data_IF_104301014478
#
_entry.id   IF_104301014478
#
_cell.length_a   1.000
_cell.length_b   1.000
_cell.length_c   1.000
_cell.angle_alpha   90.00
_cell.angle_beta   90.00
_cell.angle_gamma   90.00
#
_symmetry.space_group_name_H-M   'P 1'
#
loop_
_entity.id
_entity.type
_entity.pdbx_description
1 polymer ?
#
# COMPACT_ATOMS: atom_id res chain seq x y z
N UNK A 1 -29.73 -13.02 12.78
CA UNK A 1 -29.93 -14.13 13.54
C UNK A 1 -28.97 -14.30 14.30
N UNK A 2 -28.91 -13.92 16.42
CA UNK A 2 -27.90 -14.15 17.21
C UNK A 2 -26.91 -15.21 16.92
N UNK A 3 -27.60 -16.25 16.67
CA UNK A 3 -26.65 -17.68 17.11
C UNK A 3 -25.91 -17.34 15.63
N UNK A 4 -25.90 -17.00 14.35
CA UNK A 4 -25.10 -16.66 12.89
C UNK A 4 -24.24 -15.40 13.66
N UNK A 5 -24.23 -14.40 14.15
CA UNK A 5 -23.75 -13.45 15.19
C UNK A 5 -22.77 -13.72 15.83
N UNK A 6 -23.16 -14.69 17.11
CA UNK A 6 -22.54 -15.21 17.71
C UNK A 6 -21.21 -16.50 17.07
N UNK A 7 -20.97 -16.97 16.25
CA UNK A 7 -20.24 -18.06 15.51
C UNK A 7 -19.25 -16.85 14.69
N UNK A 8 -20.10 -16.04 13.90
CA UNK A 8 -19.02 -14.84 13.27
C UNK A 8 -18.06 -14.24 13.89
N UNK A 9 -18.82 -13.79 15.26
CA UNK A 9 -17.72 -13.29 16.31
C UNK A 9 -16.69 -14.27 16.92
N UNK A 10 -17.17 -15.12 17.11
CA UNK A 10 -16.19 -15.99 17.82
C UNK A 10 -14.98 -16.23 16.95
N UNK A 11 -15.24 -16.53 15.07
CA UNK A 11 -14.57 -16.94 14.36
C UNK A 11 -13.57 -15.68 14.31
N UNK A 12 -14.15 -14.49 13.98
CA UNK A 12 -13.35 -13.30 13.94
C UNK A 12 -12.23 -13.11 14.75
N UNK A 13 -12.56 -13.33 16.20
CA UNK A 13 -11.55 -13.31 17.30
C UNK A 13 -10.72 -14.12 17.28
N UNK A 14 -10.69 -15.82 17.06
CA UNK A 14 -10.24 -16.79 16.87
C UNK A 14 -9.10 -16.35 15.58
N UNK A 15 -9.74 -15.50 14.71
CA UNK A 15 -8.97 -15.21 13.38
C UNK A 15 -7.81 -14.50 13.71
N UNK A 16 -8.18 -13.39 14.41
CA UNK A 16 -7.54 -12.19 15.13
C UNK A 16 -6.40 -12.99 15.62
N UNK A 17 -6.44 -14.00 16.61
CA UNK A 17 -5.10 -14.42 17.67
C UNK A 17 -4.20 -14.94 16.56
N UNK A 18 -4.98 -15.86 15.70
CA UNK A 18 -4.28 -16.26 14.65
C UNK A 18 -3.14 -15.55 13.55
N UNK A 19 -4.00 -14.30 13.42
CA UNK A 19 -3.12 -13.15 12.79
C UNK A 19 -1.97 -12.61 13.44
N UNK A 20 -2.01 -13.02 15.19
CA UNK A 20 -0.87 -12.23 15.79
C UNK A 20 -0.02 -13.52 15.56
N UNK A 21 0.03 -14.75 15.86
CA UNK A 21 1.31 -15.69 15.03
C UNK A 21 1.46 -15.60 13.69
N UNK A 22 1.18 -14.74 13.12
CA UNK A 22 1.78 -15.04 11.94
C UNK A 22 2.46 -13.68 11.65
N UNK A 23 3.81 -14.51 11.05
CA UNK A 23 4.77 -12.82 10.75
C UNK A 23 4.35 -11.98 9.79
N UNK A 24 3.47 -12.52 8.56
CA UNK A 24 3.24 -11.91 7.29
C UNK A 24 1.95 -10.77 8.15
N UNK A 25 1.28 -11.40 8.78
CA UNK A 25 0.01 -10.56 8.85
C UNK A 25 0.61 -9.26 10.02
N UNK A 26 1.76 -9.67 11.04
CA UNK A 26 2.21 -8.87 11.58
C UNK A 26 2.72 -8.05 11.10
N UNK A 27 3.31 -7.96 10.21
CA UNK A 27 3.90 -7.13 9.17
C UNK A 27 3.08 -6.32 8.73
N UNK A 28 2.49 -7.00 8.29
CA UNK A 28 1.04 -5.57 7.58
C UNK A 28 0.94 -4.98 8.55
N UNK A 29 0.15 -5.62 9.18
CA UNK A 29 -0.60 -4.41 10.35
C UNK A 29 1.08 -3.57 11.30
N UNK A 30 1.99 -3.93 11.48
CA UNK A 30 2.77 -2.82 11.29
C UNK A 30 3.33 -1.59 10.52
N UNK A 31 3.27 -2.30 9.27
CA UNK A 31 3.03 -1.29 7.88
C UNK A 31 2.27 -0.28 7.84
N UNK A 32 0.78 -0.59 8.10
CA UNK A 32 -0.53 0.19 8.09
C UNK A 32 -0.08 0.89 9.15
N UNK A 33 0.48 0.56 9.94
CA UNK A 33 0.98 1.81 11.31
C UNK A 33 1.21 2.79 11.31
N UNK A 34 3.06 2.02 9.97
CA UNK A 34 3.54 3.01 9.67
C UNK A 34 3.24 3.83 8.89
N UNK A 35 2.50 3.19 7.85
CA UNK A 35 1.21 4.40 6.93
C UNK A 35 1.11 5.62 7.61
N UNK A 36 -0.08 5.26 8.48
CA UNK A 36 -1.77 5.79 8.57
C UNK A 36 -1.66 6.04 10.10
N UNK A 37 -0.84 5.33 10.74
CA UNK A 37 -0.07 5.51 12.73
C UNK A 37 -1.83 5.33 13.36
N UNK A 38 -1.88 5.42 14.73
CA UNK A 38 -2.77 4.82 15.70
C UNK A 38 -4.16 5.43 15.57
N UNK A 39 -4.55 6.47 15.22
CA UNK A 39 -5.73 7.02 15.08
C UNK A 39 -6.60 6.11 13.69
N UNK A 40 -5.53 5.62 12.56
CA UNK A 40 -6.01 5.08 11.50
C UNK A 40 -6.91 3.75 12.21
N UNK A 41 -5.94 2.82 12.77
CA UNK A 41 -6.26 1.79 13.41
C UNK A 41 -7.71 1.76 14.75
N UNK A 42 -7.36 2.73 15.43
CA UNK A 42 -8.49 3.00 16.60
C UNK A 42 -9.69 3.26 15.60
N UNK A 43 -9.92 4.05 14.82
CA UNK A 43 -10.92 4.06 13.55
C UNK A 43 -11.55 2.95 12.99
N UNK A 44 -10.72 2.20 12.53
CA UNK A 44 -10.69 1.12 11.41
C UNK A 44 -10.90 -0.59 11.47
N UNK A 45 -10.62 -0.41 13.44
CA UNK A 45 -10.61 -2.08 13.99
C UNK A 45 -11.51 -1.84 15.49
N UNK A 46 -12.41 -2.66 15.50
CA UNK A 46 -13.71 -2.51 16.76
C UNK A 46 -12.03 -3.58 17.33
N UNK A 47 -12.09 -2.81 18.87
CA UNK A 47 -11.33 -3.89 19.67
C UNK A 47 -12.36 -5.06 20.51
N UNK A 48 -11.70 -6.29 20.72
CA UNK A 48 -12.23 -7.69 20.99
C UNK A 48 -13.94 -7.05 21.94
N UNK A 49 -13.54 -6.31 22.69
CA UNK A 49 -14.94 -6.31 23.94
C UNK A 49 -15.39 -5.27 23.00
N UNK A 50 -15.33 -4.53 22.43
CA UNK A 50 -16.49 -3.71 21.36
C UNK A 50 -16.93 -4.21 20.33
N UNK A 51 -16.79 -5.43 19.42
CA UNK A 51 -16.83 -6.72 18.66
C UNK A 51 -18.16 -7.72 19.82
N UNK A 52 -17.21 -8.18 20.57
CA UNK A 52 -18.27 -9.00 21.33
C UNK A 52 -19.81 -8.37 22.37
N UNK A 53 -19.23 -7.14 22.31
CA UNK A 53 -20.33 -6.27 22.71
C UNK A 53 -21.74 -6.05 21.11
N UNK A 54 -21.43 -6.33 20.11
CA UNK A 54 -21.74 -5.82 19.04
C UNK A 54 -23.23 -7.22 19.10
N UNK A 55 -24.69 -6.63 18.40
CA UNK A 55 -26.02 -6.65 18.31
C UNK A 55 -26.41 -6.84 17.42
N UNK A 56 -26.83 -8.11 16.87
CA UNK A 56 -27.87 -7.95 15.41
C UNK A 56 -28.55 -6.51 15.26
N UNK A 57 -29.07 -5.59 16.01
CA UNK A 57 -29.79 -4.86 16.31
C UNK A 57 -29.10 -3.22 15.95
N UNK A 58 -27.87 -3.44 16.44
CA UNK A 58 -26.79 -2.33 16.03
C UNK A 58 -26.63 -2.94 14.89
N UNK A 59 -26.04 -3.58 14.35
CA UNK A 59 -25.92 -4.05 12.61
C UNK A 59 -27.02 -3.25 11.74
N UNK A 60 -27.72 -3.51 12.17
CA UNK A 60 -29.49 -3.72 11.19
C UNK A 60 -29.74 -2.16 11.38
N UNK A 61 -29.51 -1.38 12.59
CA UNK A 61 -29.14 -0.03 12.48
C UNK A 61 -28.55 0.70 11.62
N UNK A 62 -26.91 0.16 12.27
CA UNK A 62 -25.93 1.09 11.01
C UNK A 62 -26.63 0.63 9.22
N UNK A 63 -26.71 -0.61 9.03
CA UNK A 63 -27.32 -0.86 7.59
C UNK A 63 -28.03 0.09 7.31
N UNK A 64 -29.61 0.09 8.09
CA UNK A 64 -30.38 1.77 7.44
C UNK A 64 -29.60 2.82 7.43
N UNK A 65 -28.48 2.93 8.29
CA UNK A 65 -28.03 4.53 8.34
C UNK A 65 -27.81 4.77 6.91
N UNK A 66 -27.29 3.36 6.24
CA UNK A 66 -26.48 3.55 4.98
C UNK A 66 -27.39 3.87 4.18
N UNK A 67 -28.57 3.78 4.53
CA UNK A 67 -29.60 3.62 3.13
C UNK A 67 -30.15 4.95 2.87
N UNK A 68 -29.58 5.76 3.84
CA UNK A 68 -29.72 7.18 3.76
C UNK A 68 -28.55 7.97 2.92
N UNK A 69 -27.95 7.41 2.68
CA UNK A 69 -26.32 8.13 2.52
C UNK A 69 -26.83 8.14 1.23
N UNK A 70 -25.25 9.17 0.39
CA UNK A 70 -25.89 9.03 -1.00
C UNK A 70 -24.68 8.12 -1.61
N UNK A 71 -25.18 7.75 -2.41
CA UNK A 71 -24.52 6.31 -3.18
C UNK A 71 -24.98 6.44 -4.42
N UNK A 72 -23.80 5.30 -5.10
CA UNK A 72 -24.25 4.94 -6.86
C UNK A 72 -24.00 3.41 -7.25
N UNK A 73 -24.47 3.38 -7.74
CA UNK A 73 -25.05 2.09 -7.93
C UNK A 73 -24.33 1.82 -9.72
N UNK A 74 -23.19 0.53 -9.77
CA UNK A 74 -22.96 0.34 -10.52
C UNK A 74 -23.27 -0.79 -11.11
N UNK A 75 -23.38 -0.75 -12.54
CA UNK A 75 -23.41 -2.15 -13.35
C UNK A 75 -22.61 -2.49 -14.59
N UNK A 76 -22.56 -3.50 -14.64
CA UNK A 76 -21.83 -4.22 -15.48
C UNK A 76 -22.83 -5.72 -16.29
N UNK A 77 -23.69 -5.68 -16.99
CA UNK A 77 -24.32 -7.31 -17.47
C UNK A 77 -24.92 -7.03 -18.98
N UNK A 78 -26.09 -7.77 -19.08
CA UNK A 78 -26.55 -8.31 -20.18
C UNK A 78 -27.88 -6.40 -20.87
N UNK A 79 -28.58 -6.52 -19.44
CA UNK A 79 -29.56 -5.76 -19.36
C UNK A 79 -29.19 -4.52 -19.62
N UNK A 80 -30.42 -3.47 -20.63
CA UNK A 80 -30.27 -2.80 -20.95
C UNK A 80 -30.27 -1.49 -19.50
N UNK A 81 -30.18 -0.26 -20.14
CA UNK A 81 -29.91 1.03 -19.04
C UNK A 81 -31.50 1.20 -18.31
N UNK A 82 -32.64 1.09 -19.21
CA UNK A 82 -34.22 0.90 -19.09
C UNK A 82 -34.09 0.02 -17.98
N UNK A 83 -33.60 -1.11 -18.64
CA UNK A 83 -34.03 -2.78 -17.63
C UNK A 83 -33.89 -2.45 -16.45
N UNK A 84 -32.60 -2.14 -16.10
CA UNK A 84 -31.57 -1.88 -14.39
C UNK A 84 -32.30 -0.61 -13.73
N UNK A 85 -32.29 0.87 -14.57
CA UNK A 85 -33.37 2.07 -13.92
C UNK A 85 -34.91 1.06 -13.63
N UNK A 86 -35.84 0.26 -14.57
CA UNK A 86 -36.84 0.21 -14.02
C UNK A 86 -36.75 -0.73 -12.88
N UNK A 87 -35.70 -1.65 -12.37
CA UNK A 87 -35.48 -2.60 -11.88
C UNK A 87 -34.60 -1.87 -10.18
N UNK A 88 -34.58 -1.03 -10.30
CA UNK A 88 -34.14 -0.37 -9.24
C UNK A 88 -35.34 0.48 -8.80
N UNK A 89 -35.52 1.36 -9.52
CA UNK A 89 -37.17 1.92 -9.39
C UNK A 89 -37.75 0.87 -8.09
N UNK A 90 -38.05 -0.04 -8.93
CA UNK A 90 -38.75 -0.89 -7.99
C UNK A 90 -38.23 -1.40 -6.70
N UNK A 91 -37.05 -1.76 -6.88
CA UNK A 91 -36.72 -2.67 -5.81
C UNK A 91 -35.41 -1.94 -4.76
N UNK A 92 -34.75 -0.37 -4.96
CA UNK A 92 -34.40 -0.04 -4.98
C UNK A 92 -34.63 1.25 -4.00
N UNK A 93 -34.84 0.96 -2.24
CA UNK A 93 -35.94 1.79 -1.67
C UNK A 93 -35.12 3.00 -0.98
N UNK A 94 -34.87 4.21 -1.46
CA UNK A 94 -34.06 4.66 -0.49
C UNK A 94 -34.75 6.28 0.49
N UNK A 95 -34.04 6.95 0.72
CA UNK A 95 -35.08 7.99 1.43
C UNK A 95 -34.81 9.47 0.61
N UNK A 96 -36.11 9.69 0.67
CA UNK A 96 -36.31 10.90 -0.36
C UNK A 96 -35.16 12.05 -0.67
N UNK A 97 -34.71 12.39 0.34
CA UNK A 97 -33.61 13.01 0.72
C UNK A 97 -32.22 12.19 0.87
N UNK A 98 -31.56 12.03 0.39
CA UNK A 98 -29.77 11.25 0.98
C UNK A 98 -29.09 11.84 1.15
N UNK A 99 -28.75 12.05 2.48
CA UNK A 99 -27.41 12.94 3.28
C UNK A 99 -26.17 12.69 2.71
N UNK A 100 -25.16 13.58 2.29
CA UNK A 100 -24.27 13.69 1.61
C UNK A 100 -23.03 12.51 2.50
N UNK A 101 -22.23 12.21 2.07
CA UNK A 101 -21.43 11.17 2.30
C UNK A 101 -19.49 12.03 2.87
N UNK A 102 -19.13 12.67 4.06
CA UNK A 102 -18.16 12.97 4.23
C UNK A 102 -16.77 12.46 3.96
N UNK A 103 -16.56 12.61 2.95
CA UNK A 103 -15.45 11.84 2.36
C UNK A 103 -14.22 12.48 3.19
N UNK A 104 -13.58 11.57 3.89
CA UNK A 104 -12.02 12.19 3.62
C UNK A 104 -10.90 10.96 3.27
N UNK A 105 -10.15 11.66 2.28
CA UNK A 105 -9.50 10.50 1.62
C UNK A 105 -8.35 10.23 3.14
N UNK A 106 -7.90 8.97 3.07
CA UNK A 106 -6.69 8.58 3.88
C UNK A 106 -5.10 9.16 3.50
N UNK A 107 -4.66 10.24 4.26
CA UNK A 107 -3.75 10.11 4.05
C UNK A 107 -2.31 9.49 5.01
N UNK A 108 -1.43 9.45 3.92
CA UNK A 108 0.09 9.05 4.16
C UNK A 108 0.58 10.30 5.65
N UNK A 109 1.13 9.03 6.79
CA UNK A 109 2.06 10.18 7.66
C UNK A 109 2.74 10.77 7.34
N UNK A 110 2.79 11.71 7.44
CA UNK A 110 4.51 12.74 7.18
C UNK A 110 5.56 12.24 7.76
N UNK A 111 6.45 12.83 6.95
CA UNK A 111 8.11 11.90 7.21
C UNK A 111 8.94 12.80 7.83
N UNK A 112 8.75 13.70 8.24
CA UNK A 112 9.63 14.98 8.84
C UNK A 112 10.88 14.84 9.42
N UNK A 113 10.91 13.65 10.18
CA UNK A 113 11.82 12.80 11.16
C UNK A 113 12.27 11.86 11.22
N UNK A 114 13.25 11.12 10.55
CA UNK A 114 13.61 9.36 10.78
C UNK A 114 13.62 9.31 11.87
N UNK A 115 13.31 7.78 12.60
CA UNK A 115 12.57 6.79 13.38
C UNK A 115 12.44 5.74 12.85
N UNK A 116 12.88 4.48 14.29
CA UNK A 116 12.57 3.20 14.12
C UNK A 116 11.26 3.05 14.86
N UNK A 117 10.35 2.07 14.13
CA UNK A 117 9.55 1.67 14.71
C UNK A 117 9.43 0.21 15.05
N UNK A 118 9.53 -0.07 16.26
CA UNK A 118 10.57 -1.98 16.18
C UNK A 118 8.94 -2.48 16.81
N UNK A 119 8.41 -3.80 15.87
CA UNK A 119 7.69 -4.73 17.19
C UNK A 119 8.52 -6.00 16.98
N UNK A 120 7.96 -6.50 18.61
CA UNK A 120 8.76 -7.99 18.51
C UNK A 120 8.20 -8.79 17.84
N UNK A 121 8.93 -9.89 17.06
CA UNK A 121 8.45 -11.36 16.37
C UNK A 121 9.51 -12.25 16.74
N UNK A 122 9.16 -13.02 17.44
CA UNK A 122 10.19 -14.58 17.96
C UNK A 122 10.21 -15.60 16.59
N UNK A 123 11.61 -15.15 15.55
CA UNK A 123 12.17 -15.62 14.39
C UNK A 123 13.30 -15.10 13.96
N UNK A 124 14.12 -16.37 13.34
CA UNK A 124 15.00 -16.07 13.03
C UNK A 124 15.26 -15.23 11.25
N UNK A 125 14.42 -14.97 11.17
CA UNK A 125 13.98 -14.16 9.39
C UNK A 125 12.94 -12.62 10.28
N UNK A 126 14.12 -11.34 10.14
CA UNK A 126 13.24 -10.14 10.62
C UNK A 126 12.04 -9.19 8.72
N UNK A 127 11.45 -8.89 9.19
CA UNK A 127 11.00 -8.03 7.95
C UNK A 127 11.06 -6.73 8.16
N UNK A 128 12.21 -5.71 7.34
CA UNK A 128 12.09 -4.57 7.04
C UNK A 128 11.40 -3.29 6.18
N UNK A 129 10.77 -2.51 6.83
CA UNK A 129 10.30 -1.42 5.73
C UNK A 129 10.69 -0.11 6.30
N UNK A 130 11.62 0.43 5.08
CA UNK A 130 11.73 2.07 4.75
C UNK A 130 10.35 2.98 4.49
N UNK A 131 10.04 3.57 4.94
CA UNK A 131 9.17 4.25 4.59
C UNK A 131 9.12 6.15 4.16
N UNK A 132 8.63 6.67 3.46
CA UNK A 132 8.49 7.94 2.87
C UNK A 132 7.48 8.70 2.75
N UNK A 133 7.04 9.72 3.18
CA UNK A 133 6.13 11.05 2.24
C UNK A 133 6.54 11.56 1.49
N UNK A 134 6.41 11.97 0.75
CA UNK A 134 6.95 12.27 -0.42
C UNK A 134 6.43 13.97 -0.25
N UNK A 135 5.04 14.20 0.05
CA UNK A 135 5.02 15.69 0.01
C UNK A 135 4.06 15.81 -0.99
N UNK A 136 4.03 14.99 -2.36
CA UNK A 136 3.71 15.79 -3.41
C UNK A 136 2.55 15.14 -3.61
N UNK A 137 1.23 16.03 -3.60
CA UNK A 137 -0.46 15.11 -4.55
C UNK A 137 -0.06 14.83 -6.05
N UNK A 138 -1.08 13.73 -6.47
CA UNK A 138 -1.00 13.10 -7.54
C UNK A 138 -0.91 14.24 -8.51
N UNK A 139 0.01 13.79 -9.77
CA UNK A 139 0.17 14.46 -10.45
C UNK A 139 0.26 13.70 -12.41
N UNK A 140 -0.43 13.44 -12.74
CA UNK A 140 -0.71 12.69 -13.53
C UNK A 140 0.91 12.85 -15.00
N UNK A 141 1.48 14.30 -14.91
CA UNK A 141 2.89 14.36 -15.94
C UNK A 141 3.77 13.58 -15.07
N UNK A 142 3.59 13.53 -14.16
CA UNK A 142 4.57 12.33 -13.21
C UNK A 142 4.80 10.74 -12.97
N UNK A 143 3.48 10.22 -13.90
CA UNK A 143 2.89 9.22 -14.16
C UNK A 143 3.79 7.62 -15.16
N UNK A 144 4.61 8.79 -16.11
CA UNK A 144 5.37 8.01 -16.88
C UNK A 144 6.65 7.66 -16.32
N UNK A 145 7.39 9.05 -15.36
CA UNK A 145 8.61 8.42 -15.05
C UNK A 145 8.48 7.45 -13.34
N UNK A 146 7.64 7.40 -12.92
CA UNK A 146 7.75 7.14 -11.53
C UNK A 146 6.59 5.45 -12.00
N UNK A 147 6.39 5.35 -13.18
CA UNK A 147 5.83 4.40 -13.83
C UNK A 147 7.20 3.06 -14.01
N UNK A 148 7.72 3.92 -15.10
CA UNK A 148 9.46 3.21 -15.70
C UNK A 148 10.35 3.75 -14.70
N UNK A 149 10.16 4.06 -13.13
CA UNK A 149 11.40 4.16 -12.38
C UNK A 149 10.89 2.82 -11.56
N UNK A 150 9.81 2.76 -11.36
CA UNK A 150 8.98 1.56 -10.40
C UNK A 150 9.46 0.15 -11.26
N UNK A 151 9.71 0.14 -12.43
CA UNK A 151 10.04 -1.04 -13.50
C UNK A 151 11.29 -1.46 -13.21
N UNK A 152 12.13 -0.42 -13.45
CA UNK A 152 13.74 -0.47 -13.41
C UNK A 152 14.08 -0.88 -12.16
N UNK A 153 13.71 0.17 -10.77
CA UNK A 153 14.12 0.11 -9.66
C UNK A 153 13.80 -1.39 -8.83
N UNK A 154 12.54 -1.32 -8.79
CA UNK A 154 12.38 -2.29 -7.86
C UNK A 154 11.10 -3.18 -8.01
N UNK A 155 10.44 -3.42 -9.32
CA UNK A 155 9.49 -3.70 -10.26
C UNK A 155 9.52 -5.36 -10.62
N UNK A 156 10.72 -6.06 -10.15
CA UNK A 156 10.67 -7.65 -10.92
C UNK A 156 12.16 -8.30 -10.87
N UNK A 157 12.16 -9.29 -11.10
CA UNK A 157 13.45 -10.07 -10.96
C UNK A 157 14.59 -9.43 -11.73
N UNK A 158 14.63 -8.43 -12.51
CA UNK A 158 15.64 -7.51 -13.58
C UNK A 158 15.56 -6.70 -12.83
N UNK A 159 14.81 -6.55 -11.93
CA UNK A 159 15.33 -5.07 -11.19
C UNK A 159 16.43 -4.42 -10.50
N UNK A 160 17.12 -3.42 -10.41
CA UNK A 160 18.05 -3.04 -9.33
C UNK A 160 17.95 -4.07 -8.35
N UNK A 161 16.97 -3.55 -7.24
CA UNK A 161 16.50 -4.17 -6.27
C UNK A 161 16.85 -5.51 -5.63
N UNK A 162 16.24 -6.13 -6.67
CA UNK A 162 16.56 -7.60 -6.92
C UNK A 162 18.21 -8.09 -7.45
N UNK A 163 18.48 -7.69 -7.95
CA UNK A 163 19.95 -7.70 -8.62
C UNK A 163 20.98 -7.70 -7.33
N UNK A 164 20.67 -6.45 -7.14
CA UNK A 164 21.82 -5.99 -5.65
C UNK A 164 21.68 -6.68 -4.39
N UNK A 165 20.65 -6.91 -3.66
CA UNK A 165 20.05 -7.67 -2.65
C UNK A 165 20.11 -8.86 -2.60
N UNK A 166 19.53 -9.60 -3.66
CA UNK A 166 19.42 -11.14 -3.70
C UNK A 166 20.35 -11.78 -4.55
N UNK A 167 20.86 -11.47 -5.62
CA UNK A 167 21.60 -11.92 -6.37
C UNK A 167 23.16 -12.19 -6.09
N UNK A 168 23.20 -10.49 -5.89
CA UNK A 168 24.76 -10.16 -5.90
C UNK A 168 24.68 -10.51 -4.20
N UNK A 169 24.38 -10.08 -3.46
CA UNK A 169 25.12 -9.95 -2.08
C UNK A 169 24.59 -10.95 -1.16
N UNK A 170 23.90 -11.95 -1.65
CA UNK A 170 22.83 -12.61 -1.01
C UNK A 170 22.07 -12.14 0.21
N UNK A 171 21.70 -11.08 0.49
CA UNK A 171 21.29 -10.33 1.47
C UNK A 171 20.08 -10.60 2.08
N UNK A 172 19.36 -10.32 1.04
CA UNK A 172 17.61 -11.10 0.70
C UNK A 172 17.31 -11.90 0.23
N UNK A 173 15.99 -12.47 0.58
CA UNK A 173 15.35 -13.78 -0.51
C UNK A 173 14.03 -13.06 -0.90
N UNK A 174 13.35 -11.66 -0.29
CA UNK A 174 12.50 -10.68 -1.21
C UNK A 174 13.10 -9.80 -0.74
N UNK A 175 13.43 -8.37 -1.50
CA UNK A 175 13.52 -7.05 -1.77
C UNK A 175 12.88 -6.54 -2.90
N UNK A 176 12.03 -5.47 -2.21
CA UNK A 176 11.47 -4.85 -3.01
C UNK A 176 11.48 -3.33 -3.03
N UNK A 177 11.43 -2.48 -3.51
CA UNK A 177 10.89 -0.79 -3.63
C UNK A 177 10.01 -0.28 -4.33
N UNK A 178 9.36 0.67 -4.02
CA UNK A 178 8.48 1.87 -5.24
C UNK A 178 8.12 2.32 -4.71
N UNK A 179 8.00 3.93 -5.55
CA UNK A 179 6.76 4.85 -5.04
C UNK A 179 5.75 4.49 -5.61
N UNK A 180 5.22 4.58 -4.14
CA UNK A 180 3.34 4.40 -4.12
C UNK A 180 2.47 5.76 -4.87
N UNK A 181 1.79 5.81 -5.56
CA UNK A 181 1.09 6.08 -6.30
C UNK A 181 -0.18 6.37 -5.21
N UNK A 182 -0.34 7.73 -5.60
CA UNK A 182 -1.90 7.88 -5.00
C UNK A 182 -3.39 7.23 -5.45
N UNK A 183 -4.31 7.11 -4.76
CA UNK A 183 -5.49 6.92 -5.07
C UNK A 183 -6.45 7.87 -5.51
N UNK A 184 -6.25 8.75 -4.70
CA UNK A 184 -7.13 10.22 -5.17
C UNK A 184 -6.10 11.20 -5.76
N UNK A 185 -6.60 12.43 -6.15
CA UNK A 185 -6.04 13.72 -6.71
C UNK A 185 -5.34 14.48 -5.11
N UNK A 186 -6.22 14.71 -3.92
CA UNK A 186 -5.98 14.89 -2.88
C UNK A 186 -5.09 14.23 -2.29
N UNK A 187 -4.31 13.11 -2.38
CA UNK A 187 -3.54 12.24 -1.50
C UNK A 187 -1.59 12.58 -2.21
N UNK A 188 -1.24 12.11 -1.41
CA UNK A 188 0.46 12.02 -1.37
C UNK A 188 1.06 11.01 -2.19
N UNK A 189 2.06 10.94 -2.75
CA UNK A 189 2.82 9.21 -3.24
C UNK A 189 3.73 9.48 -1.95
N UNK A 190 3.84 8.23 -1.72
CA UNK A 190 4.82 7.52 -0.93
C UNK A 190 5.83 6.74 -1.55
N UNK A 191 7.28 6.44 -0.75
CA UNK A 191 7.76 5.64 -1.11
C UNK A 191 7.64 4.45 0.28
N UNK A 192 8.00 3.45 -0.78
CA UNK A 192 8.39 2.15 0.41
C UNK A 192 9.30 0.77 -0.02
N UNK A 193 10.41 1.06 0.89
CA UNK A 193 11.20 -0.47 0.48
C UNK A 193 10.97 -1.64 1.26
N UNK A 194 11.09 -2.89 0.95
CA UNK A 194 10.97 -4.11 1.60
C UNK A 194 11.87 -4.80 1.62
N UNK A 195 12.33 -5.36 2.42
CA UNK A 195 13.30 -6.51 2.76
C UNK A 195 12.74 -7.66 3.97
N UNK A 196 12.98 -9.25 3.31
CA UNK A 196 12.96 -10.07 4.32
C UNK A 196 14.18 -10.97 4.06
N UNK A 197 14.64 -10.52 5.39
CA UNK A 197 16.33 -10.66 5.46
C UNK A 197 16.73 -11.32 6.82
N UNK A 198 17.88 -12.26 6.88
CA UNK A 198 18.16 -12.84 8.47
C UNK A 198 18.30 -12.00 9.54
N UNK A 199 18.30 -12.36 10.74
CA UNK A 199 18.72 -10.70 11.98
C UNK A 199 19.82 -10.19 12.33
N UNK A 200 20.88 -11.69 11.77
CA UNK A 200 22.54 -11.08 11.98
C UNK A 200 23.02 -10.29 10.17
N UNK A 201 22.15 -10.48 9.71
CA UNK A 201 22.11 -9.50 8.16
C UNK A 201 21.44 -8.13 8.38
N UNK A 202 21.14 -8.02 9.31
CA UNK A 202 20.37 -6.96 9.12
C UNK A 202 21.17 -5.84 8.82
N UNK A 203 22.24 -4.99 9.87
CA UNK A 203 22.87 -3.56 9.24
C UNK A 203 23.15 -4.02 8.02
N UNK A 204 24.04 -5.35 7.15
CA UNK A 204 24.29 -5.66 6.05
C UNK A 204 23.48 -5.04 4.91
N UNK A 205 22.11 -5.42 5.24
CA UNK A 205 21.13 -5.16 4.29
C UNK A 205 20.72 -3.87 4.19
N UNK A 206 20.53 -3.42 5.47
CA UNK A 206 19.78 -1.99 5.13
C UNK A 206 21.09 -0.52 4.76
N UNK A 207 21.81 -1.14 4.99
CA UNK A 207 23.50 -0.45 4.46
C UNK A 207 23.82 -0.08 2.68
N UNK A 208 23.55 -1.69 2.66
CA UNK A 208 23.14 -2.09 1.16
C UNK A 208 21.73 -1.66 0.19
N UNK A 209 20.89 -1.38 0.81
CA UNK A 209 19.75 -0.54 0.58
C UNK A 209 20.03 0.64 0.28
N UNK A 210 20.48 1.46 1.36
CA UNK A 210 20.80 2.92 1.51
C UNK A 210 21.79 3.63 -0.13
N UNK A 211 23.07 2.36 0.20
CA UNK A 211 23.66 2.60 -0.51
C UNK A 211 22.97 2.73 -2.33
N UNK A 212 22.38 1.71 -2.34
CA UNK A 212 21.79 1.67 -4.05
C UNK A 212 20.47 2.74 -4.16
N UNK A 213 19.68 3.37 -3.04
CA UNK A 213 19.29 4.92 -2.80
C UNK A 213 20.04 5.49 -3.56
N UNK A 214 20.93 5.42 -2.80
CA UNK A 214 22.38 7.19 -3.17
C UNK A 214 22.47 6.99 -4.03
N UNK A 215 23.67 5.92 -4.58
CA UNK A 215 23.78 5.59 -5.80
C UNK A 215 23.59 4.36 -6.68
N UNK A 216 22.38 4.71 -7.07
CA UNK A 216 21.43 3.96 -8.02
C UNK A 216 22.32 3.46 -9.32
N UNK A 217 22.65 1.97 -9.18
CA UNK A 217 23.57 0.85 -10.37
C UNK A 217 22.72 1.77 -11.33
N UNK A 218 24.06 1.43 -12.79
CA UNK A 218 22.96 1.96 -13.86
C UNK A 218 23.36 1.07 -15.11
N UNK A 219 22.57 0.35 -15.59
CA UNK A 219 22.43 -0.42 -16.19
C UNK A 219 21.69 -0.57 -17.90
N UNK A 220 22.12 0.01 -18.89
CA UNK A 220 21.62 -0.01 -19.91
C UNK A 220 20.98 -0.91 -20.66
N UNK A 221 21.51 -2.01 -20.23
CA UNK A 221 20.75 -3.76 -20.28
C UNK A 221 19.96 -4.53 -19.46
N UNK A 222 19.81 -3.94 -17.80
CA UNK A 222 18.67 -3.68 -17.20
C UNK A 222 17.74 -2.59 -17.81
N UNK A 223 17.66 -1.69 -18.13
CA UNK A 223 16.97 -0.56 -18.42
C UNK A 223 15.94 -0.97 -19.45
N UNK A 224 16.78 -1.01 -20.78
CA UNK A 224 16.09 -1.77 -22.03
C UNK A 224 15.26 -3.02 -21.69
N UNK A 225 15.85 -3.78 -20.94
CA UNK A 225 14.80 -5.39 -20.38
C UNK A 225 13.20 -4.37 -19.52
N UNK A 226 13.68 -3.87 -18.70
CA UNK A 226 12.64 -3.47 -17.74
C UNK A 226 11.54 -2.12 -19.00
N UNK A 227 12.24 -1.10 -19.66
CA UNK A 227 11.23 -0.18 -20.35
C UNK A 227 10.61 -1.12 -21.20
N UNK A 228 10.88 -2.59 -22.57
CA UNK A 228 10.60 -3.16 -23.09
C UNK A 228 9.44 -3.88 -22.58
N UNK A 229 9.78 -4.52 -21.42
CA UNK A 229 8.79 -5.04 -20.43
C UNK A 229 7.43 -4.52 -20.21
N UNK A 230 7.61 -3.18 -19.81
CA UNK A 230 6.60 -2.32 -19.84
C UNK A 230 5.73 -1.94 -20.69
N UNK A 231 6.64 -1.91 -21.80
CA UNK A 231 5.84 -1.57 -23.27
C UNK A 231 4.98 -1.95 -23.71
N UNK A 232 5.41 -3.11 -23.91
CA UNK A 232 4.84 -5.06 -24.04
C UNK A 232 3.50 -4.99 -23.02
N UNK A 233 3.44 -4.84 -22.06
CA UNK A 233 2.63 -5.11 -21.15
C UNK A 233 1.59 -4.01 -21.35
N UNK A 234 1.72 -2.78 -21.37
CA UNK A 234 0.57 -1.45 -21.59
C UNK A 234 0.23 -1.88 -23.07
N UNK A 235 0.97 -2.50 -23.84
CA UNK A 235 0.03 -2.82 -25.70
C UNK A 235 -0.64 -4.46 -25.14
N UNK A 236 -0.51 -5.20 -24.18
CA UNK A 236 -1.51 -6.51 -24.06
C UNK A 236 -2.22 -6.14 -23.03
N UNK A 237 -1.90 -5.46 -22.18
CA UNK A 237 -3.22 -5.59 -20.98
C UNK A 237 -4.71 -5.27 -21.32
N UNK A 238 -5.65 -5.72 -20.83
CA UNK A 238 -7.33 -5.64 -21.29
C UNK A 238 -8.10 -5.12 -20.14
N UNK A 239 -9.01 -4.16 -19.95
CA UNK A 239 -9.62 -3.93 -18.97
C UNK A 239 -10.82 -4.77 -19.39
N UNK A 240 -11.28 -5.89 -18.65
CA UNK A 240 -12.50 -6.47 -19.35
C UNK A 240 -13.06 -6.84 -18.26
N UNK A 241 -14.57 -7.04 -18.27
CA UNK A 241 -15.41 -7.17 -17.70
C UNK A 241 -16.09 -6.14 -16.75
N UNK A 242 -16.38 -6.16 -15.46
CA UNK A 242 -16.64 -5.38 -14.44
C UNK A 242 -15.99 -4.48 -14.46
N UNK A 243 -14.30 -4.62 -14.38
CA UNK A 243 -13.10 -3.87 -14.33
C UNK A 243 -13.20 -3.22 -15.05
N UNK A 244 -14.24 -2.59 -15.64
CA UNK A 244 -14.52 -1.45 -16.48
C UNK A 244 -14.98 -0.52 -15.67
N UNK A 245 -15.57 -0.64 -14.42
CA UNK A 245 -16.26 0.21 -13.93
C UNK A 245 -15.66 0.49 -12.57
N UNK A 246 -14.32 0.14 -12.34
CA UNK A 246 -13.22 0.02 -10.96
C UNK A 246 -12.66 0.98 -12.35
N UNK A 247 -11.63 0.78 -12.88
CA UNK A 247 -10.80 1.77 -13.91
C UNK A 247 -11.25 3.10 -14.14
N UNK A 248 -13.09 3.20 -14.55
CA UNK A 248 -13.26 4.31 -14.31
C UNK A 248 -13.61 5.28 -13.03
N UNK A 249 -13.60 4.23 -11.47
CA UNK A 249 -14.12 5.00 -11.08
C UNK A 249 -12.53 5.56 -10.28
N UNK A 250 -11.28 4.67 -10.53
CA UNK A 250 -10.29 4.82 -10.13
C UNK A 250 -9.44 5.89 -10.88
N UNK A 251 -9.77 6.62 -12.63
CA UNK A 251 -9.57 7.46 -13.08
C UNK A 251 -10.43 9.25 -12.41
N UNK A 252 -12.00 8.70 -12.34
CA UNK A 252 -12.69 9.72 -11.56
C UNK A 252 -11.63 10.42 -9.97
N UNK A 253 -11.94 9.32 -9.24
CA UNK A 253 -10.57 9.38 -8.03
C UNK A 253 -9.55 10.63 -8.29
N UNK A 254 -9.32 10.32 -9.37
CA UNK A 254 -7.80 10.97 -9.66
C UNK A 254 -7.84 12.26 -10.32
N UNK A 255 -9.17 12.76 -10.79
CA UNK A 255 -10.20 13.72 -11.62
C UNK A 255 -9.50 13.52 -13.12
N UNK A 256 -9.28 12.37 -13.42
CA UNK A 256 -8.94 12.11 -15.00
C UNK A 256 -10.07 11.65 -16.03
N UNK A 257 -10.05 12.23 -16.96
CA UNK A 257 -10.91 11.91 -18.42
C UNK A 257 -10.77 11.05 -18.90
N UNK A 258 -9.52 10.95 -19.34
CA UNK A 258 -8.75 9.78 -20.14
C UNK A 258 -8.10 8.45 -19.79
N UNK A 259 -7.35 7.37 -20.30
CA UNK A 259 -6.92 6.37 -19.75
C UNK A 259 -5.30 6.80 -19.45
N UNK A 260 -5.11 6.82 -17.93
CA UNK A 260 -3.39 7.10 -18.09
C UNK A 260 -2.25 6.41 -18.65
N UNK A 261 -3.24 4.90 -19.13
CA UNK A 261 -1.94 3.83 -20.09
C UNK A 261 -1.95 4.17 -20.65
N UNK A 262 -2.52 5.12 -21.97
CA UNK A 262 -2.34 5.93 -23.44
C UNK A 262 -0.73 6.83 -23.14
N UNK A 263 -1.06 7.61 -21.79
CA UNK A 263 -0.20 8.36 -21.82
C UNK A 263 1.22 8.04 -21.22
N UNK A 264 1.29 7.05 -20.45
CA UNK A 264 2.40 6.80 -19.97
C UNK A 264 2.87 5.51 -21.11
N UNK A 265 2.46 5.04 -22.01
CA UNK A 265 2.72 4.42 -23.47
C UNK A 265 3.51 5.62 -24.28
N UNK A 266 2.77 6.05 -24.94
CA UNK A 266 3.25 7.14 -25.36
C UNK A 266 4.67 7.86 -25.19
N UNK A 267 4.80 8.49 -23.72
CA UNK A 267 5.59 9.01 -22.87
C UNK A 267 6.95 8.17 -22.98
N UNK A 268 6.81 6.65 -22.46
CA UNK A 268 8.32 5.61 -22.14
C UNK A 268 8.73 5.09 -22.93
N UNK A 269 8.15 5.44 -24.29
CA UNK A 269 9.10 5.16 -25.57
C UNK A 269 10.06 5.93 -25.50
N UNK A 270 10.13 7.39 -25.77
CA UNK A 270 11.16 8.43 -25.74
C UNK A 270 12.11 8.33 -24.64
N UNK A 271 11.38 7.64 -23.22
CA UNK A 271 12.78 8.30 -21.61
C UNK A 271 13.81 7.18 -22.17
N UNK A 272 14.89 7.33 -21.62
CA UNK A 272 15.94 7.08 -21.37
C UNK A 272 16.49 6.74 -20.17
N UNK A 273 17.57 5.98 -19.88
CA UNK A 273 17.99 5.91 -18.24
C UNK A 273 18.23 6.72 -17.22
N UNK A 274 18.85 8.04 -17.92
CA UNK A 274 19.29 9.42 -17.63
C UNK A 274 17.63 10.21 -16.77
N UNK A 275 16.39 9.36 -17.37
CA UNK A 275 15.24 10.21 -16.80
C UNK A 275 14.69 9.42 -15.86
N UNK A 276 15.17 8.14 -15.64
CA UNK A 276 14.87 7.48 -14.35
C UNK A 276 15.58 7.45 -13.51
N UNK A 277 17.33 8.02 -13.56
CA UNK A 277 18.33 8.42 -12.85
C UNK A 277 17.57 10.03 -12.17
N UNK A 278 17.43 10.67 -12.84
CA UNK A 278 16.46 12.20 -12.77
C UNK A 278 15.38 11.69 -11.49
N UNK A 279 14.84 10.56 -11.90
CA UNK A 279 13.56 10.13 -11.33
C UNK A 279 13.73 9.69 -9.64
N UNK A 280 15.54 9.08 -9.12
CA UNK A 280 15.85 8.41 -8.24
C UNK A 280 15.74 10.03 -7.51
N UNK A 281 16.92 10.82 -8.07
CA UNK A 281 17.25 12.17 -7.32
C UNK A 281 16.12 12.95 -6.95
N UNK A 282 14.87 12.75 -8.00
CA UNK A 282 14.05 13.84 -7.36
C UNK A 282 13.23 13.06 -6.77
N UNK A 283 12.62 12.04 -6.26
CA UNK A 283 11.59 11.15 -5.62
C UNK A 283 12.15 10.50 -4.37
N UNK A 284 13.06 9.83 -4.77
CA UNK A 284 13.79 8.73 -3.78
C UNK A 284 15.02 9.27 -2.89
N UNK A 285 16.10 9.79 -3.72
CA UNK A 285 17.40 10.24 -2.54
C UNK A 285 17.16 11.65 -1.53
N UNK A 286 17.73 11.51 -0.43
CA UNK A 286 17.35 12.46 0.60
C UNK A 286 16.89 12.79 1.08
N UNK A 287 15.66 11.45 1.55
CA UNK A 287 14.54 11.68 2.10
C UNK A 287 14.81 11.18 3.54
N UNK A 288 13.74 11.38 4.74
CA UNK A 288 13.67 11.52 5.56
C UNK A 288 13.34 9.78 5.94
N UNK A 289 13.36 8.85 6.63
CA UNK A 289 12.29 7.56 6.73
C UNK A 289 12.06 6.84 7.79
N UNK A 290 10.61 6.43 8.05
CA UNK A 290 10.34 6.37 9.30
C UNK A 290 10.63 4.43 8.59
N UNK A 291 11.80 3.70 9.69
CA UNK A 291 11.87 2.46 9.60
C UNK A 291 10.86 1.02 10.29
N UNK A 292 9.98 0.49 9.73
CA UNK A 292 9.47 -0.82 10.37
C UNK A 292 10.15 -1.63 10.82
N UNK A 293 10.52 -2.14 11.66
CA UNK A 293 11.03 -3.65 12.35
C UNK A 293 10.32 -4.96 12.78
N UNK A 294 10.20 -5.90 11.64
CA UNK A 294 9.13 -6.79 13.01
C UNK A 294 10.39 -8.29 12.80
N UNK A 295 10.85 -8.32 14.08
CA UNK A 295 11.52 -9.44 14.09
C UNK A 295 12.16 -9.81 15.85
N UNK A 296 13.08 -10.54 15.93
CA UNK A 296 13.52 -11.02 17.94
C UNK A 296 14.42 -9.82 18.00
N UNK A 297 13.51 -8.93 18.61
CA UNK A 297 14.27 -7.84 19.09
C UNK A 297 15.89 -8.02 20.13
N UNK A 298 15.91 -9.47 20.95
CA UNK A 298 17.12 -9.38 21.36
C UNK A 298 18.29 -10.40 20.31
N UNK A 299 17.88 -10.30 18.95
CA UNK A 299 18.78 -10.52 17.96
C UNK A 299 19.63 -9.45 17.30
N UNK A 300 18.83 -8.15 17.53
CA UNK A 300 18.88 -7.23 16.45
C UNK A 300 20.27 -5.96 17.15
N UNK A 301 21.14 -5.41 16.21
CA UNK A 301 21.84 -4.58 16.97
C UNK A 301 20.72 -2.98 16.80
N UNK A 302 20.34 -3.15 18.39
CA UNK A 302 19.92 -1.82 18.61
C UNK A 302 21.02 -0.73 18.29
N UNK A 303 22.25 -0.64 18.74
CA UNK A 303 23.10 0.48 18.71
C UNK A 303 23.47 0.96 16.82
N UNK A 304 23.24 0.26 16.24
CA UNK A 304 23.43 0.65 14.79
C UNK A 304 21.60 1.10 14.47
N UNK A 305 20.63 0.63 15.05
CA UNK A 305 19.54 1.16 14.92
C UNK A 305 19.23 2.29 15.43
N UNK A 306 19.63 2.93 16.22
CA UNK A 306 19.73 4.14 17.11
C UNK A 306 20.68 5.45 16.12
N UNK A 307 21.55 4.66 15.46
CA UNK A 307 21.84 5.72 13.63
C UNK A 307 20.80 6.28 13.16
N UNK A 308 19.87 5.53 12.90
CA UNK A 308 18.92 5.54 11.63
C UNK A 308 17.95 6.71 12.32
N UNK A 309 17.53 6.69 13.73
CA UNK A 309 17.12 7.47 14.48
C UNK A 309 16.40 7.69 15.81
N UNK A 310 15.29 7.98 16.48
CA UNK A 310 14.88 7.27 18.05
C UNK A 310 14.32 6.08 17.71
N UNK A 311 14.63 5.27 18.51
CA UNK A 311 13.82 4.18 18.27
C UNK A 311 12.30 3.99 19.28
N UNK A 312 11.19 3.61 18.82
CA UNK A 312 9.97 3.24 19.48
C UNK A 312 9.29 1.58 19.44
N UNK A 313 9.19 0.77 20.65
CA UNK A 313 8.77 -0.21 20.79
C UNK A 313 7.54 -0.69 20.48
N UNK A 314 6.64 -0.91 19.48
CA UNK A 314 5.53 -0.73 19.68
C UNK A 314 4.89 -2.23 19.92
N UNK A 315 3.59 -2.74 20.49
CA UNK A 315 3.28 -3.62 20.57
C UNK A 315 2.32 -4.19 19.91
N UNK A 316 1.75 -5.79 19.63
CA UNK A 316 0.75 -6.28 18.53
C UNK A 316 -0.43 -5.52 19.30
N UNK A 317 -0.64 -5.31 20.18
CA UNK A 317 -2.33 -4.76 20.44
C UNK A 317 -1.90 -3.29 20.10
N UNK A 318 -0.93 -2.42 20.05
CA UNK A 318 -1.08 -1.15 19.18
C UNK A 318 -1.44 -1.64 17.63
N UNK A 319 -0.55 -2.51 17.02
CA UNK A 319 -0.27 -2.30 15.64
C UNK A 319 -1.98 -2.65 14.78
N UNK A 320 -2.14 -3.90 15.79
CA UNK A 320 -3.71 -4.45 15.17
C UNK A 320 -4.88 -4.33 16.20
N UNK A 321 -4.85 -3.20 16.48
CA UNK A 321 -6.16 -2.27 17.32
C UNK A 321 -6.59 -2.85 18.46
N UNK A 322 -6.52 -4.60 18.64
CA UNK A 322 -7.36 -5.58 19.23
C UNK A 322 -6.32 -6.96 20.01
#
# INVERSE_FOLDING_TARGET
DEAILANLKADMIKSRADAKLNQSRCFGALRTYVFYGPDFIRRTTLTNPALEAMSSEILLAKIGELMGKQHEVLYYGPQSEKEVTEALAMHHKTSAELQPLDKKHLQLLPTDESKVLMAQYDAKQLYYLQYANLGKQFDVAADPEITLYNEYFGGGMNSVVFQEMREARGLAYTAQASIMQPNYADTKYGYMAFIATQNDKMQMAIEAFDEIINNMPESETAFKIAKEGLISRLRTDRTVKEQVLWSFIGLRNLGLEEDRDKQIFEKVQAMTLADVKAAQEKWVKNRKYVYGILGDIQDLDLNYLKTLGPIRTVSQEEIFGY
#
